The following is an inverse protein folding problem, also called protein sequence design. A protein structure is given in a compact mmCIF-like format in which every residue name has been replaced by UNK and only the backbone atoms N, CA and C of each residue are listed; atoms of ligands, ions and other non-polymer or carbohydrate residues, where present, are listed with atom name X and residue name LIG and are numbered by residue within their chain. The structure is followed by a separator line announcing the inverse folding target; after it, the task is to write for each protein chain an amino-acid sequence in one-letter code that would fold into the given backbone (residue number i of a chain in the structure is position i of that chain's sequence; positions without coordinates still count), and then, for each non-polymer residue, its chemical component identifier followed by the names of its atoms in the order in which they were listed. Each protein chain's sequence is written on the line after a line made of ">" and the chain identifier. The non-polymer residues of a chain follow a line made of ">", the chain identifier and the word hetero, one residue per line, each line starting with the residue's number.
data_IF_555940388149
#
_entry.id   IF_555940388149
#
_cell.length_a   1.000
_cell.length_b   1.000
_cell.length_c   1.000
_cell.angle_alpha   90.00
_cell.angle_beta   90.00
_cell.angle_gamma   90.00
#
_symmetry.space_group_name_H-M   'P 1'
#
loop_
_entity.id
_entity.type
_entity.pdbx_description
1 polymer ?
#
# COMPACT_ATOMS: atom_id res chain seq x y z
N UNK A 1 15.41 -4.41 0.63
CA UNK A 1 14.52 -5.31 -0.01
C UNK A 1 14.67 -6.69 0.77
N UNK A 2 12.86 -6.85 0.41
CA UNK A 2 12.40 -8.40 1.38
C UNK A 2 12.19 -9.16 1.00
N UNK A 3 12.16 -10.52 0.24
CA UNK A 3 11.18 -11.32 -0.46
C UNK A 3 10.17 -11.64 0.75
N UNK A 4 8.60 -11.20 0.74
CA UNK A 4 7.70 -11.60 1.65
C UNK A 4 7.21 -13.17 1.34
N UNK A 5 6.78 -13.35 0.10
CA UNK A 5 6.41 -14.40 -0.74
C UNK A 5 6.73 -14.79 -1.91
N UNK A 6 6.61 -15.99 -2.40
CA UNK A 6 6.78 -16.00 -4.07
C UNK A 6 6.77 -15.04 -4.60
N UNK A 7 5.20 -14.15 -4.59
CA UNK A 7 4.78 -13.38 -5.74
C UNK A 7 4.98 -11.36 -4.93
N UNK A 8 5.43 -11.80 -3.33
CA UNK A 8 5.57 -10.28 -3.04
C UNK A 8 6.65 -9.80 -2.39
N UNK A 9 7.29 -8.38 -2.99
CA UNK A 9 8.52 -7.93 -3.10
C UNK A 9 8.18 -6.64 -1.83
N UNK A 10 9.02 -6.52 -0.88
CA UNK A 10 8.62 -5.62 -0.07
C UNK A 10 10.32 -4.58 -0.76
N UNK A 11 9.84 -3.56 -1.02
CA UNK A 11 11.17 -2.45 -0.99
C UNK A 11 11.03 -1.07 -0.21
N UNK A 12 12.13 -0.73 1.00
CA UNK A 12 11.86 -0.21 2.00
C UNK A 12 12.65 1.13 0.73
N UNK A 13 12.02 2.74 0.57
CA UNK A 13 12.09 3.43 -0.08
C UNK A 13 12.90 4.23 0.84
N UNK A 14 12.66 5.13 2.19
CA UNK A 14 13.19 6.13 2.36
C UNK A 14 12.78 5.93 3.87
N UNK A 15 13.39 6.15 5.02
CA UNK A 15 13.10 6.52 6.75
C UNK A 15 13.38 8.04 6.75
N UNK A 16 12.37 8.95 7.27
CA UNK A 16 12.54 10.49 8.25
C UNK A 16 11.55 10.20 8.91
N UNK A 17 12.55 11.02 9.79
CA UNK A 17 11.66 10.65 11.44
C UNK A 17 11.68 9.81 11.70
N UNK A 18 12.23 8.78 11.89
CA UNK A 18 12.37 7.90 12.35
C UNK A 18 11.26 6.53 11.83
N UNK A 19 10.54 6.83 10.86
CA UNK A 19 9.22 6.54 10.36
C UNK A 19 10.09 5.59 8.99
N UNK A 20 10.34 4.43 8.34
CA UNK A 20 10.14 3.62 7.13
C UNK A 20 8.87 3.83 6.55
N UNK A 21 9.11 4.40 4.84
CA UNK A 21 7.67 4.36 4.22
C UNK A 21 8.46 3.37 3.16
N UNK A 22 7.23 2.18 2.87
CA UNK A 22 7.63 1.05 2.01
C UNK A 22 6.80 0.66 1.01
N UNK A 23 6.69 0.68 -0.16
CA UNK A 23 6.56 0.05 -1.56
C UNK A 23 6.41 -1.50 -1.48
N UNK A 24 5.52 -2.31 -2.11
CA UNK A 24 5.62 -3.17 -2.60
C UNK A 24 5.20 -3.59 -4.17
N UNK A 25 6.28 -4.49 -4.65
CA UNK A 25 5.79 -4.85 -5.85
C UNK A 25 5.33 -6.41 -5.97
N UNK A 26 4.08 -6.69 -6.56
CA UNK A 26 3.28 -8.26 -6.57
C UNK A 26 3.38 -8.62 -8.34
N UNK A 27 4.14 -9.83 -8.13
CA UNK A 27 4.43 -10.77 -9.66
C UNK A 27 3.04 -11.36 -9.57
N UNK A 28 2.51 -10.99 -10.52
CA UNK A 28 1.29 -11.41 -11.41
C UNK A 28 1.16 -11.71 -12.54
N UNK A 29 0.51 -12.88 -13.04
CA UNK A 29 0.29 -13.47 -14.49
C UNK A 29 0.39 -12.85 -15.70
N UNK A 30 -0.08 -11.59 -15.30
CA UNK A 30 -0.12 -9.83 -15.99
C UNK A 30 0.25 -9.56 -16.40
N UNK A 31 1.64 -9.12 -15.45
CA UNK A 31 2.63 -8.08 -15.19
C UNK A 31 3.18 -7.85 -13.70
N UNK A 32 3.82 -6.31 -13.53
CA UNK A 32 3.86 -6.44 -12.16
C UNK A 32 2.39 -5.76 -11.56
N UNK A 33 2.15 -5.43 -10.38
CA UNK A 33 1.78 -4.21 -9.75
C UNK A 33 2.50 -3.64 -8.58
N UNK A 34 2.71 -2.62 -8.84
CA UNK A 34 3.40 -1.84 -7.69
C UNK A 34 2.34 -0.90 -7.01
N UNK A 35 2.78 -1.30 -5.61
CA UNK A 35 1.74 -0.67 -3.96
C UNK A 35 2.13 0.22 -4.10
N UNK A 36 2.08 1.72 -4.25
CA UNK A 36 2.04 3.06 -3.62
C UNK A 36 3.60 3.34 -4.85
N UNK A 37 4.38 4.66 -4.61
CA UNK A 37 5.38 5.22 -5.42
C UNK A 37 6.57 5.92 -4.45
N UNK A 38 5.98 6.08 -3.43
CA UNK A 38 7.30 6.66 -2.26
C UNK A 38 7.25 7.99 -3.14
N UNK A 39 8.11 8.57 -2.96
CA UNK A 39 8.23 10.05 -2.52
C UNK A 39 10.00 10.90 -2.71
N UNK A 40 11.07 10.16 -2.95
CA UNK A 40 12.12 10.21 -2.90
C UNK A 40 12.71 9.72 -3.84
N UNK A 41 13.97 10.89 -4.94
CA UNK A 41 14.77 9.68 -5.78
C UNK A 41 15.33 8.23 -5.51
N UNK A 42 15.86 8.33 -4.19
CA UNK A 42 16.28 7.20 -3.66
C UNK A 42 15.29 5.79 -3.60
N UNK A 43 13.52 6.71 -3.56
CA UNK A 43 12.82 5.03 -3.63
C UNK A 43 12.85 4.69 -5.37
N UNK A 44 12.87 5.37 -6.11
CA UNK A 44 13.38 5.09 -7.47
C UNK A 44 13.69 4.37 -7.85
N UNK A 45 15.51 4.43 -7.23
CA UNK A 45 16.41 3.61 -7.48
C UNK A 45 16.37 2.32 -6.81
N UNK A 46 15.57 2.11 -5.18
CA UNK A 46 15.30 0.62 -4.79
C UNK A 46 14.08 0.26 -5.78
N UNK A 47 13.28 1.01 -5.90
CA UNK A 47 12.70 0.14 -6.92
C UNK A 47 13.18 -0.53 -8.01
N UNK A 48 14.11 0.36 -9.02
CA UNK A 48 14.42 -0.03 -10.11
C UNK A 48 15.72 -1.24 -9.90
N UNK A 49 16.24 -1.36 -8.91
CA UNK A 49 17.04 -2.14 -7.88
C UNK A 49 16.48 -3.62 -7.78
N UNK A 50 15.58 -3.39 -7.17
CA UNK A 50 14.24 -4.83 -6.89
C UNK A 50 13.78 -5.17 -8.07
N UNK A 51 13.10 -4.60 -9.13
CA UNK A 51 13.00 -4.89 -10.66
C UNK A 51 14.41 -5.72 -11.34
N UNK A 52 15.56 -5.04 -11.37
CA UNK A 52 17.07 -5.77 -11.75
C UNK A 52 16.85 -7.48 -11.31
N UNK A 53 16.92 -6.85 -9.86
CA UNK A 53 16.80 -8.25 -9.29
C UNK A 53 16.16 -9.70 -9.25
N UNK A 54 14.93 -9.38 -9.70
CA UNK A 54 13.87 -10.07 -10.49
C UNK A 54 14.04 -10.23 -11.80
N UNK A 55 15.20 -9.87 -12.72
CA UNK A 55 14.87 -9.72 -14.21
C UNK A 55 14.12 -9.31 -14.91
N UNK A 56 13.53 -8.26 -13.94
CA UNK A 56 12.17 -7.21 -14.89
C UNK A 56 12.72 -5.83 -14.94
N UNK A 57 12.33 -5.04 -15.94
CA UNK A 57 11.96 -3.67 -16.37
C UNK A 57 10.88 -2.91 -15.97
N UNK A 58 11.00 -1.35 -15.55
CA UNK A 58 9.94 -0.46 -15.67
C UNK A 58 8.61 -0.95 -16.10
N UNK A 59 8.72 -1.31 -17.51
CA UNK A 59 7.48 -1.66 -18.67
C UNK A 59 7.24 -3.18 -18.17
N UNK A 60 7.56 -3.68 -17.11
CA UNK A 60 6.74 -5.23 -17.13
C UNK A 60 5.70 -4.44 -15.91
N UNK A 61 6.03 -2.98 -15.44
CA UNK A 61 5.27 -2.48 -14.31
C UNK A 61 3.39 -2.61 -15.37
N UNK A 62 2.22 -3.01 -14.93
CA UNK A 62 0.54 -2.73 -15.79
C UNK A 62 0.34 -2.44 -15.02
N UNK A 63 0.29 -1.86 -13.59
CA UNK A 63 -0.46 -1.37 -12.52
C UNK A 63 -0.31 -0.82 -11.75
N UNK A 64 -0.39 0.60 -10.95
CA UNK A 64 -0.36 1.42 -10.12
C UNK A 64 -1.57 1.43 -8.72
N UNK A 65 -1.21 0.49 -7.79
CA UNK A 65 -2.60 0.65 -6.80
C UNK A 65 -1.60 1.78 -6.08
N UNK A 66 -2.85 2.42 -5.26
CA UNK A 66 -2.25 3.58 -4.55
C UNK A 66 -2.88 3.51 -2.99
N UNK A 67 -2.34 3.34 -2.39
CA UNK A 67 -3.14 2.88 -0.82
C UNK A 67 -4.03 4.42 -0.68
N UNK A 68 -3.44 5.74 -0.95
CA UNK A 68 -4.22 6.88 -0.49
C UNK A 68 -2.94 8.14 -1.45
N UNK A 69 -4.01 9.20 -1.39
CA UNK A 69 -2.77 10.08 -2.02
C UNK A 69 -2.24 11.17 -0.73
N UNK A 70 -1.63 10.75 0.27
CA UNK A 70 -0.79 11.16 0.34
C UNK A 70 1.06 11.44 -0.03
N UNK A 71 1.67 12.38 0.29
CA UNK A 71 3.00 12.53 -0.32
C UNK A 71 3.61 11.50 -0.54
N UNK A 72 4.39 11.06 0.38
CA UNK A 72 4.77 10.09 0.15
C UNK A 72 4.67 8.70 -0.06
N UNK A 73 3.50 8.76 -0.43
CA UNK A 73 2.66 7.24 -1.31
C UNK A 73 2.80 8.06 -2.65
N UNK A 74 2.69 9.10 -3.08
CA UNK A 74 2.52 9.47 -4.56
C UNK A 74 3.51 10.39 -4.81
N UNK A 75 4.55 11.00 -4.93
CA UNK A 75 5.41 12.26 -5.09
C UNK A 75 6.27 11.34 -5.95
N UNK A 76 6.46 10.51 -6.11
CA UNK A 76 7.20 9.79 -7.46
C UNK A 76 6.04 9.23 -8.24
N UNK A 77 4.93 9.62 -8.68
CA UNK A 77 3.86 8.90 -9.28
C UNK A 77 4.04 9.28 -10.59
N UNK A 78 4.35 10.32 -10.88
CA UNK A 78 4.98 11.27 -12.06
C UNK A 78 6.45 10.76 -12.78
N UNK A 79 7.35 10.76 -11.70
CA UNK A 79 8.85 9.87 -12.63
C UNK A 79 8.54 8.50 -12.75
N UNK A 80 7.57 7.61 -12.12
CA UNK A 80 7.39 6.38 -12.47
C UNK A 80 6.41 6.50 -13.90
N UNK A 81 5.17 7.19 -13.84
CA UNK A 81 5.24 7.14 -15.18
C UNK A 81 6.08 7.07 -16.38
N UNK A 82 6.72 8.17 -16.36
CA UNK A 82 7.92 8.46 -17.24
C UNK A 82 8.92 7.54 -17.28
N UNK A 83 9.02 6.18 -16.92
CA UNK A 83 10.02 5.48 -16.81
C UNK A 83 8.85 3.81 -17.44
N UNK A 84 7.72 4.07 -17.15
CA UNK A 84 6.89 3.12 -17.62
C UNK A 84 5.98 3.21 -18.93
N UNK A 85 5.90 1.99 -19.60
CA UNK A 85 4.86 2.12 -20.41
C UNK A 85 3.45 1.92 -20.51
N UNK A 86 2.61 3.34 -19.55
CA UNK A 86 1.61 3.40 -19.53
C UNK A 86 0.74 2.17 -18.62
N UNK A 87 0.87 2.40 -17.30
CA UNK A 87 0.45 1.40 -16.42
C UNK A 87 -0.95 2.18 -16.35
N UNK A 88 -2.13 1.33 -15.83
CA UNK A 88 -3.16 1.70 -15.23
C UNK A 88 -3.01 2.16 -13.69
N UNK A 89 -3.36 3.68 -12.98
CA UNK A 89 -3.22 4.12 -11.74
C UNK A 89 -5.02 4.00 -11.34
N UNK A 90 -4.55 3.40 -10.20
CA UNK A 90 -6.34 3.57 -9.63
C UNK A 90 -5.76 3.55 -8.01
N UNK A 91 -6.71 3.85 -7.40
CA UNK A 91 -7.05 4.23 -5.53
C UNK A 91 -8.18 4.33 -5.67
N UNK A 92 -8.29 4.79 -3.52
CA UNK A 92 -9.81 4.69 -3.67
C UNK A 92 -10.83 6.05 -4.31
N UNK A 93 -11.88 6.29 -4.32
CA UNK A 93 -12.49 6.61 -5.00
C UNK A 93 -12.79 8.49 -4.22
N UNK A 94 -12.72 8.14 -3.06
CA UNK A 94 -12.72 9.18 -1.85
C UNK A 94 -11.02 10.16 -2.11
N UNK A 95 -9.93 10.29 -2.76
CA UNK A 95 -8.58 10.63 -3.12
C UNK A 95 -8.58 11.09 -4.47
N UNK A 96 -9.44 10.64 -5.53
CA UNK A 96 -9.40 11.09 -6.95
C UNK A 96 -9.01 12.39 -7.04
N UNK A 97 -9.85 13.36 -6.18
CA UNK A 97 -9.63 14.95 -6.39
C UNK A 97 -8.31 15.51 -5.76
N UNK A 98 -8.09 14.60 -4.66
CA UNK A 98 -6.98 14.70 -3.90
C UNK A 98 -5.58 14.44 -5.22
N UNK A 99 -5.32 12.95 -5.16
CA UNK A 99 -4.62 13.04 -6.44
C UNK A 99 -4.66 13.61 -7.50
N UNK A 100 -5.41 14.35 -8.04
CA UNK A 100 -5.20 15.55 -9.39
C UNK A 100 -4.67 16.35 -8.97
N UNK A 101 -5.02 17.18 -7.70
CA UNK A 101 -4.56 18.18 -6.93
C UNK A 101 -3.37 18.36 -6.87
N UNK A 102 -2.59 17.03 -6.12
CA UNK A 102 -1.25 17.17 -5.56
C UNK A 102 -0.37 17.19 -6.93
N UNK A 103 -0.86 16.03 -7.68
CA UNK A 103 0.31 15.38 -8.67
C UNK A 103 -0.19 16.15 -10.60
N UNK A 104 -1.37 16.50 -10.74
CA UNK A 104 -1.87 16.51 -11.96
C UNK A 104 -2.26 15.76 -12.74
N UNK A 105 -2.14 15.01 -12.02
CA UNK A 105 -2.17 13.24 -13.19
C UNK A 105 -3.97 12.65 -12.29
N UNK A 106 -4.91 12.32 -13.53
CA UNK A 106 -6.02 11.78 -13.47
C UNK A 106 -5.45 9.82 -13.14
N UNK A 107 -6.09 9.58 -12.11
CA UNK A 107 -6.38 7.98 -11.91
C UNK A 107 -7.57 7.47 -12.79
N UNK A 108 -7.32 6.27 -13.56
CA UNK A 108 -7.64 5.19 -14.75
C UNK A 108 -9.46 4.96 -14.13
N UNK A 109 -9.12 4.51 -13.01
CA UNK A 109 -10.28 3.97 -11.78
C UNK A 109 -10.33 4.66 -10.53
N UNK A 110 -11.34 4.86 -9.87
CA UNK A 110 -11.47 5.41 -8.38
C UNK A 110 -11.90 3.61 -8.28
N UNK A 111 -11.91 2.95 -6.94
CA UNK A 111 -11.98 1.66 -6.37
C UNK A 111 -12.76 2.20 -4.95
N UNK A 112 -13.97 0.99 -4.87
CA UNK A 112 -14.88 1.15 -3.47
C UNK A 112 -14.44 0.03 -2.76
N UNK A 113 -15.44 0.07 -1.70
CA UNK A 113 -15.20 -1.34 -0.80
C UNK A 113 -16.02 -2.60 -1.46
N UNK A 114 -14.78 -3.33 -1.18
CA UNK A 114 -15.57 -4.88 -1.95
C UNK A 114 -15.42 -4.69 -3.35
N UNK A 115 -14.65 -4.06 -4.41
CA UNK A 115 -13.88 -3.99 -5.71
C UNK A 115 -13.29 -5.08 -5.64
N UNK A 116 -12.79 -6.02 -6.72
CA UNK A 116 -11.97 -7.00 -6.61
C UNK A 116 -11.09 -6.85 -8.32
N UNK A 117 -10.25 -6.78 -7.63
CA UNK A 117 -9.19 -6.53 -9.07
C UNK A 117 -8.47 -8.19 -9.59
N UNK A 118 -8.81 -8.61 -10.82
CA UNK A 118 -8.79 -10.02 -11.22
C UNK A 118 -7.01 -10.12 -12.04
N UNK A 119 -6.14 -10.02 -11.00
CA UNK A 119 -4.35 -10.38 -10.80
C UNK A 119 -4.44 -11.02 -9.29
N UNK A 120 -3.20 -11.46 -9.48
CA UNK A 120 -3.05 -12.23 -8.43
C UNK A 120 -3.76 -13.36 -7.64
N UNK A 121 -4.83 -14.01 -8.13
CA UNK A 121 -5.58 -14.28 -7.16
C UNK A 121 -6.58 -13.90 -6.96
N UNK A 122 -6.60 -12.62 -7.46
CA UNK A 122 -8.03 -11.67 -6.80
C UNK A 122 -7.10 -10.66 -5.36
N UNK A 123 -7.40 -9.30 -5.85
CA UNK A 123 -7.18 -8.40 -4.59
C UNK A 123 -8.17 -7.50 -4.32
N UNK A 124 -8.43 -7.87 -3.18
CA UNK A 124 -9.96 -7.14 -2.63
C UNK A 124 -9.23 -5.58 -1.66
N UNK A 125 -10.19 -4.73 -2.39
CA UNK A 125 -10.37 -3.60 -1.96
C UNK A 125 -10.82 -3.40 -0.79
N UNK A 126 -10.59 -2.82 0.37
CA UNK A 126 -11.07 -2.73 1.91
C UNK A 126 -10.42 -0.87 2.22
N UNK A 127 -12.09 -0.41 2.12
CA UNK A 127 -12.08 1.27 2.41
C UNK A 127 -12.45 1.07 3.66
N UNK A 128 -11.22 2.01 4.53
CA UNK A 128 -10.63 2.23 5.60
C UNK A 128 -10.49 3.79 6.20
N UNK A 129 -11.47 4.77 6.05
CA UNK A 129 -11.34 5.71 5.86
C UNK A 129 -11.04 6.27 6.89
N UNK A 130 -10.57 7.57 6.77
CA UNK A 130 -10.49 8.41 8.78
C UNK A 130 -8.95 9.01 8.33
N UNK A 131 -8.08 8.08 7.77
CA UNK A 131 -6.52 8.62 6.85
C UNK A 131 -6.76 9.60 6.22
N UNK A 132 -7.25 9.23 5.22
CA UNK A 132 -7.95 9.90 4.13
C UNK A 132 -9.25 9.45 3.70
N UNK A 133 -10.17 10.12 2.87
CA UNK A 133 -11.34 9.86 2.69
C UNK A 133 -11.89 8.34 1.46
N UNK A 134 -10.65 8.24 0.86
CA UNK A 134 -10.31 7.20 -0.08
C UNK A 134 -9.48 6.06 0.51
N UNK A 135 -8.92 6.34 1.89
CA UNK A 135 -7.66 5.30 2.56
C UNK A 135 -8.18 3.48 2.08
N UNK A 136 -7.41 2.56 1.54
CA UNK A 136 -8.00 1.49 1.25
C UNK A 136 -6.55 0.65 2.06
N UNK A 137 -7.17 -0.46 2.19
CA UNK A 137 -6.27 -1.77 2.34
C UNK A 137 -6.29 -2.72 1.46
N UNK A 138 -5.41 -3.78 1.40
CA UNK A 138 -6.33 -4.45 -0.16
C UNK A 138 -5.51 -5.92 0.69
N UNK A 139 -6.69 -7.00 0.39
CA UNK A 139 -6.42 -7.98 0.77
C UNK A 139 -6.38 -9.31 -0.45
N UNK A 140 -4.79 -10.03 -0.45
CA UNK A 140 -4.19 -11.22 -1.16
C UNK A 140 -4.72 -12.10 -0.84
N UNK A 141 -6.36 -12.89 -0.84
CA UNK A 141 -6.42 -14.33 -0.38
C UNK A 141 -5.98 -15.38 -0.61
N UNK A 142 -5.16 -15.40 -1.87
CA UNK A 142 -4.10 -16.75 -1.88
C UNK A 142 -2.87 -16.84 -1.14
N UNK A 143 -2.45 -15.09 -1.12
CA UNK A 143 -1.29 -15.39 -0.19
C UNK A 143 -1.59 -15.05 1.52
N UNK A 144 -2.44 -15.13 1.74
CA UNK A 144 -3.22 -15.02 3.26
C UNK A 144 -2.51 -13.32 3.75
N UNK A 145 -2.51 -11.64 3.12
CA UNK A 145 -1.88 -11.23 3.23
C UNK A 145 -2.74 -10.37 3.27
N UNK A 146 -2.04 -9.13 3.93
CA UNK A 146 -3.11 -7.65 4.05
C UNK A 146 -2.18 -6.49 3.77
N UNK A 147 -2.20 -5.70 2.96
CA UNK A 147 -1.46 -5.18 2.48
C UNK A 147 -2.04 -3.73 3.08
N UNK A 148 -1.60 -2.93 4.64
CA UNK A 148 -2.84 -1.99 5.36
C UNK A 148 -2.49 -0.57 4.66
N UNK A 149 -1.41 -0.35 4.31
CA UNK A 149 -1.02 1.03 3.67
C UNK A 149 -1.03 1.89 5.09
N UNK A 150 -1.52 3.28 5.03
CA UNK A 150 -1.77 3.92 6.45
C UNK A 150 -2.78 3.28 7.45
N UNK A 151 -3.49 2.72 7.01
CA UNK A 151 -4.64 1.88 8.30
C UNK A 151 -4.01 1.95 9.53
N UNK A 152 -2.91 0.82 9.11
CA UNK A 152 -2.21 0.73 10.55
C UNK A 152 -0.55 0.99 10.74
N UNK A 153 -0.10 1.73 11.56
CA UNK A 153 0.79 1.84 11.88
C UNK A 153 2.00 1.08 12.73
N UNK A 154 3.27 0.82 12.15
CA UNK A 154 4.16 -0.25 13.17
C UNK A 154 5.57 0.75 13.59
N UNK A 155 6.03 0.08 14.90
CA UNK A 155 7.29 0.69 15.08
C UNK A 155 8.52 -0.51 14.75
N UNK A 156 9.88 -0.21 14.99
CA UNK A 156 10.82 -1.36 14.68
C UNK A 156 10.81 -2.65 15.50
N UNK A 157 9.99 -2.54 16.85
CA UNK A 157 9.73 -3.87 17.87
C UNK A 157 8.91 -4.57 17.17
N UNK A 158 7.28 -3.90 16.38
CA UNK A 158 6.90 -4.58 15.86
C UNK A 158 5.14 -4.33 16.66
N UNK A 159 5.06 -3.37 17.13
CA UNK A 159 4.16 -2.56 17.76
C UNK A 159 3.24 -2.25 16.76
N UNK A 160 2.19 -2.36 16.88
CA UNK A 160 0.98 -1.67 16.35
C UNK A 160 0.17 -0.33 16.80
N UNK A 161 0.03 -0.02 15.87
CA UNK A 161 -0.80 1.77 16.40
C UNK A 161 -1.42 2.07 15.20
N UNK A 162 -3.08 2.83 15.74
CA UNK A 162 -3.76 3.83 14.98
C UNK A 162 -3.06 4.70 14.15
N UNK A 163 -3.32 5.29 13.08
CA UNK A 163 -2.76 6.12 12.16
C UNK A 163 -2.62 7.63 13.59
N UNK A 164 -1.44 8.23 13.20
CA UNK A 164 -1.20 9.99 14.06
C UNK A 164 -2.12 10.21 13.71
N UNK A 165 -2.81 10.99 14.66
CA UNK A 165 -4.03 12.03 14.52
C UNK A 165 -3.48 13.62 13.67
N UNK A 166 -1.77 13.69 14.02
CA UNK A 166 -1.38 14.75 13.00
C UNK A 166 -1.25 14.64 11.52
N UNK A 167 -1.74 13.41 11.10
CA UNK A 167 -1.35 12.75 9.62
C UNK A 167 -2.85 12.13 9.49
N UNK A 168 -3.81 12.63 10.08
CA UNK A 168 -5.31 11.82 9.46
C UNK A 168 -6.27 12.48 9.35
N UNK A 169 -6.83 12.71 8.64
CA UNK A 169 -8.21 13.39 8.37
C UNK A 169 -9.16 13.37 9.51
N UNK A 170 -9.81 12.37 10.13
CA UNK A 170 -10.23 12.39 11.47
C UNK A 170 -9.60 10.79 11.87
N UNK A 171 -9.35 10.98 13.04
CA UNK A 171 -8.30 10.17 13.50
C UNK A 171 -9.14 8.45 14.36
N UNK A 172 -10.64 9.34 14.97
CA UNK A 172 -11.12 8.32 15.53
C UNK A 172 -11.76 7.42 14.92
N UNK A 173 -12.27 8.24 13.93
CA UNK A 173 -12.69 6.89 12.37
C UNK A 173 -11.65 6.37 11.75
N UNK A 174 -10.66 6.57 11.65
CA UNK A 174 -9.58 5.77 11.34
C UNK A 174 -9.20 4.94 12.28
N UNK A 175 -9.09 4.91 13.64
CA UNK A 175 -8.71 4.04 14.68
C UNK A 175 -10.25 3.36 14.74
N UNK A 176 -11.33 4.03 14.77
CA UNK A 176 -12.68 2.67 14.36
C UNK A 176 -12.86 1.63 13.42
N UNK A 177 -12.58 2.23 11.95
CA UNK A 177 -12.82 1.57 10.69
C UNK A 177 -11.75 0.77 10.66
N UNK A 178 -10.55 0.70 11.70
CA UNK A 178 -9.37 -1.25 11.06
C UNK A 178 -9.78 -2.01 11.43
N UNK A 179 -11.66 -2.25 12.55
CA UNK A 179 -12.04 -3.47 12.24
C UNK A 179 -12.47 -3.91 11.38
N UNK A 180 -12.73 -2.97 10.14
CA UNK A 180 -13.11 -4.03 9.04
C UNK A 180 -12.08 -5.17 8.44
N UNK A 181 -10.70 -4.58 8.96
CA UNK A 181 -9.77 -5.83 8.23
C UNK A 181 -9.82 -7.57 9.59
N UNK A 182 -11.00 -7.41 10.31
CA UNK A 182 -10.68 -8.83 11.05
C UNK A 182 -12.23 -9.58 10.45
N UNK A 183 -12.49 -9.23 9.05
CA UNK A 183 -13.54 -9.43 8.39
C UNK A 183 -13.11 -10.58 7.45
N UNK A 184 -11.48 -10.44 7.18
CA UNK A 184 -10.88 -10.95 6.61
C UNK A 184 -9.85 -12.01 7.06
N UNK A 185 -9.56 -13.24 6.25
CA UNK A 185 -8.83 -14.11 6.80
C UNK A 185 -7.46 -13.98 6.67
N UNK A 186 -6.26 -13.13 7.16
CA UNK A 186 -4.71 -13.18 6.86
C UNK A 186 -3.86 -13.44 8.06
N UNK A 187 -2.96 -13.67 7.48
CA UNK A 187 -1.67 -14.35 8.48
C UNK A 187 -0.67 -13.01 8.27
N UNK A 188 -0.35 -12.66 7.44
CA UNK A 188 0.22 -11.48 7.02
C UNK A 188 -0.08 -9.80 6.94
N UNK A 189 0.50 -9.16 7.87
CA UNK A 189 0.17 -7.59 7.61
C UNK A 189 1.15 -6.73 6.97
N UNK A 190 1.07 -6.23 6.04
CA UNK A 190 2.34 -5.60 5.20
C UNK A 190 1.87 -4.26 5.53
N UNK A 191 2.86 -3.54 6.06
CA UNK A 191 2.53 -1.82 6.75
C UNK A 191 3.44 -0.74 5.48
N UNK A 192 3.07 0.30 5.29
CA UNK A 192 4.00 1.44 4.71
C UNK A 192 4.41 1.58 5.70
N UNK A 193 4.55 1.71 7.27
CA UNK A 193 5.36 2.23 8.24
C UNK A 193 5.34 1.53 9.56
N UNK A 194 6.95 1.33 9.61
CA UNK A 194 6.93 -0.04 10.77
C UNK A 194 7.51 -1.34 10.06
N UNK A 195 7.55 -2.21 11.03
CA UNK A 195 7.67 -3.63 10.85
C UNK A 195 6.62 -4.35 10.22
N UNK A 196 6.33 -5.03 9.38
CA UNK A 196 5.78 -6.21 9.03
C UNK A 196 5.41 -7.30 9.96
N UNK A 197 4.14 -7.77 10.04
CA UNK A 197 3.93 -9.04 11.00
C UNK A 197 3.29 -9.78 10.05
N UNK A 198 4.87 -11.12 9.89
CA UNK A 198 4.87 -12.02 8.80
C UNK A 198 3.99 -13.42 9.62
N UNK A 199 3.68 -12.87 10.60
CA UNK A 199 3.16 -14.43 11.58
C UNK A 199 1.98 -14.05 12.48
N UNK A 200 0.88 -14.41 12.20
CA UNK A 200 -0.26 -14.47 13.10
C UNK A 200 -0.76 -12.85 13.17
N UNK A 201 -0.59 -12.23 12.16
CA UNK A 201 -0.76 -10.71 11.53
C UNK A 201 -2.31 -10.46 12.48
N UNK A 202 -3.43 -11.09 12.10
CA UNK A 202 -5.00 -10.97 12.73
C UNK A 202 -5.04 -10.66 13.66
N UNK A 203 -4.56 -11.76 14.95
CA UNK A 203 -4.30 -11.75 16.43
C UNK A 203 -3.93 -10.18 17.16
N UNK A 204 -2.29 -9.96 16.44
CA UNK A 204 -2.07 -8.51 16.53
C UNK A 204 -3.10 -7.53 16.43
N UNK A 205 -3.68 -7.31 15.24
CA UNK A 205 -4.58 -6.44 14.84
C UNK A 205 -6.19 -6.11 15.75
N UNK A 206 -6.21 -7.73 16.31
CA UNK A 206 -7.72 -7.98 17.16
C UNK A 206 -6.93 -6.95 18.45
N UNK A 207 -5.37 -6.98 18.91
CA UNK A 207 -5.32 -6.74 19.98
C UNK A 207 -5.40 -5.17 19.89
N UNK A 208 -4.71 -4.51 18.88
CA UNK A 208 -4.63 -3.07 18.74
C UNK A 208 -6.27 -2.34 18.60
N UNK A 209 -7.59 -3.36 17.84
CA UNK A 209 -8.88 -2.50 18.18
C UNK A 209 -9.49 -2.83 19.42
N UNK A 210 -8.92 -4.04 20.24
CA UNK A 210 -9.77 -4.13 21.56
C UNK A 210 -9.18 -3.39 23.42
N UNK A 211 -8.19 -2.39 22.33
CA UNK A 211 -7.78 -1.85 23.51
C UNK A 211 -8.76 -0.65 24.17
#
# INVERSE_FOLDING_TARGET
>A
MVKITEKIREVEVERIDGLSTKVYILMCEGGLILIDTGFTNKCILNIEAELKSMRKSWDDIKLILLTHAHGDHIDNLSKILDLTDGPEVMLGEGDLDTLKEETGIDADMGLEQGDVIDACGGIEMINVAGHSDGNLSFYLKEENVMIAGDTIFGDDDGNLYTPPAKYSKDSDMAAREIKKLLDYDFDKLLLAHGKNILLDAKSEVEKLVNV
#
